data_IF_522100158354
#
_entry.id   IF_522100158354
#
_cell.length_a   1.000
_cell.length_b   1.000
_cell.length_c   1.000
_cell.angle_alpha   90.00
_cell.angle_beta   90.00
_cell.angle_gamma   90.00
#
_symmetry.space_group_name_H-M   'P 1'
#
loop_
_entity.id
_entity.type
_entity.pdbx_description
1 polymer ?
#
# COMPACT_ATOMS: atom_id res chain seq x y z
N UNK A 1 -18.68 0.76 38.35
CA UNK A 1 -17.47 0.65 37.85
C UNK A 1 -17.56 0.25 36.64
N UNK A 2 -17.68 1.16 35.72
CA UNK A 2 -17.57 1.25 33.99
C UNK A 2 -16.59 0.55 33.26
N UNK A 3 -16.13 -0.73 33.17
CA UNK A 3 -15.17 -1.21 32.80
C UNK A 3 -15.21 -0.72 31.04
N UNK A 4 -13.76 0.44 30.55
CA UNK A 4 -14.06 0.78 29.52
C UNK A 4 -13.37 -0.33 28.32
N UNK A 5 -14.43 -0.71 27.16
CA UNK A 5 -14.43 -1.74 26.27
C UNK A 5 -13.33 -0.74 25.21
N UNK A 6 -12.12 -1.00 25.43
CA UNK A 6 -11.21 -0.76 24.59
C UNK A 6 -12.01 -1.55 23.57
N UNK A 7 -12.18 -0.83 22.46
CA UNK A 7 -12.28 -0.71 20.69
C UNK A 7 -11.28 -1.01 20.13
N UNK A 8 -10.47 -2.40 20.11
CA UNK A 8 -9.18 -2.15 19.50
C UNK A 8 -9.19 -2.20 18.22
N UNK A 9 -8.48 -1.33 17.51
CA UNK A 9 -8.98 -1.52 15.83
C UNK A 9 -9.02 -2.99 15.37
N UNK A 10 -10.54 -2.79 14.87
CA UNK A 10 -10.37 -4.21 13.65
C UNK A 10 -9.72 -4.70 13.64
N UNK A 11 -9.25 -6.15 13.92
CA UNK A 11 -8.48 -6.89 13.57
C UNK A 11 -8.41 -6.83 11.83
N UNK A 12 -7.18 -6.30 11.37
CA UNK A 12 -6.89 -6.70 9.88
C UNK A 12 -6.77 -8.38 9.44
N UNK A 13 -8.19 -9.15 9.60
CA UNK A 13 -7.83 -10.63 9.08
C UNK A 13 -8.51 -10.45 7.69
N UNK A 14 -7.38 -10.80 6.90
CA UNK A 14 -7.21 -10.97 5.48
C UNK A 14 -6.71 -10.36 5.03
N UNK A 15 -5.98 -9.50 5.00
CA UNK A 15 -4.74 -8.42 4.10
C UNK A 15 -3.67 -9.12 3.98
N UNK A 16 -3.22 -9.05 2.40
CA UNK A 16 -1.91 -9.94 2.46
C UNK A 16 -0.64 -9.03 3.26
N UNK A 17 -0.13 -9.90 3.74
CA UNK A 17 1.44 -9.58 4.32
C UNK A 17 2.54 -9.71 3.29
N UNK A 18 3.29 -8.18 2.84
CA UNK A 18 4.46 -8.44 2.19
C UNK A 18 5.36 -8.20 2.79
N UNK A 19 6.15 -9.15 2.36
CA UNK A 19 8.34 -8.88 3.13
C UNK A 19 8.61 -7.67 2.62
N UNK A 20 9.55 -7.27 3.60
CA UNK A 20 9.74 -5.68 3.10
C UNK A 20 11.06 -5.61 1.96
N UNK A 21 11.20 -7.07 1.30
CA UNK A 21 12.44 -7.36 0.34
C UNK A 21 12.43 -8.03 -0.47
N UNK A 22 10.20 -8.39 -0.29
CA UNK A 22 10.34 -9.54 -1.80
C UNK A 22 9.06 -8.69 -2.76
N UNK A 23 9.57 -8.42 -3.90
CA UNK A 23 8.47 -7.94 -5.19
C UNK A 23 7.53 -9.06 -5.30
N UNK A 24 6.19 -8.58 -4.42
CA UNK A 24 4.70 -8.99 -4.66
C UNK A 24 4.08 -9.15 -6.26
N UNK A 25 3.98 -10.06 -7.01
CA UNK A 25 3.74 -10.08 -7.82
C UNK A 25 2.06 -10.59 -8.17
N UNK A 26 1.21 -10.25 -9.52
CA UNK A 26 -0.16 -10.78 -9.19
C UNK A 26 -1.00 -9.72 -9.00
N UNK A 27 -0.39 -8.43 -8.63
CA UNK A 27 -1.80 -7.19 -8.14
C UNK A 27 -2.16 -6.65 -9.12
N UNK A 28 -3.53 -6.80 -8.82
CA UNK A 28 -4.69 -6.93 -9.80
C UNK A 28 -5.93 -6.55 -8.99
N UNK A 29 -6.65 -5.78 -10.06
CA UNK A 29 -7.75 -4.84 -8.79
C UNK A 29 -9.02 -4.38 -10.20
N UNK A 30 -10.29 -3.95 -10.00
CA UNK A 30 -11.02 -3.82 -10.89
C UNK A 30 -11.19 -2.39 -10.68
N UNK A 31 -11.64 -1.21 -11.75
CA UNK A 31 -12.00 0.21 -11.82
C UNK A 31 -12.65 0.84 -10.66
N UNK A 32 -12.92 0.42 -9.73
CA UNK A 32 -13.33 0.39 -8.33
C UNK A 32 -12.71 -0.19 -7.14
N UNK A 33 -12.21 -0.34 -7.17
CA UNK A 33 -10.64 -1.47 -6.13
C UNK A 33 -10.21 -0.69 -5.70
N UNK A 34 -9.77 -0.63 -4.22
CA UNK A 34 -8.34 -0.35 -3.73
C UNK A 34 -8.59 -1.46 -2.86
N UNK A 35 -7.09 -2.40 -3.26
CA UNK A 35 -6.41 -3.30 -2.37
C UNK A 35 -5.11 -2.79 -1.44
N UNK A 36 -5.28 -3.32 -0.69
CA UNK A 36 -4.78 -2.97 0.51
C UNK A 36 -4.07 -4.30 0.93
N UNK A 37 -2.36 -3.78 1.22
CA UNK A 37 -1.35 -4.41 1.64
C UNK A 37 -0.84 -4.07 3.15
N UNK A 38 -0.26 -5.49 3.67
CA UNK A 38 0.43 -4.81 5.05
C UNK A 38 2.10 -5.12 4.79
N UNK A 39 2.67 -4.34 5.65
CA UNK A 39 4.20 -5.05 6.05
C UNK A 39 4.79 -4.28 7.41
N UNK A 40 5.28 -5.09 7.93
CA UNK A 40 6.23 -4.65 9.09
C UNK A 40 7.99 -3.52 8.61
N UNK A 41 7.68 -2.40 9.37
CA UNK A 41 8.79 -1.28 8.77
C UNK A 41 10.18 -2.12 10.38
N UNK A 42 10.97 -1.90 10.08
CA UNK A 42 11.90 -2.15 11.35
C UNK A 42 12.14 -1.17 11.16
N UNK A 43 12.98 -1.28 12.98
CA UNK A 43 13.68 0.03 13.99
C UNK A 43 14.60 0.09 13.22
N UNK A 44 15.48 1.59 13.01
CA UNK A 44 16.48 1.71 12.57
C UNK A 44 16.30 2.59 11.21
N UNK A 45 15.02 1.96 10.11
CA UNK A 45 14.66 2.09 8.31
C UNK A 45 14.96 3.70 8.37
N UNK A 46 16.18 4.35 7.92
CA UNK A 46 16.35 5.45 7.16
C UNK A 46 15.29 6.23 6.35
N UNK A 47 14.62 5.19 5.25
CA UNK A 47 13.68 5.39 4.20
C UNK A 47 12.87 4.16 4.12
N UNK A 48 11.60 4.68 3.62
CA UNK A 48 10.93 3.62 3.29
C UNK A 48 10.50 4.25 1.62
N UNK A 49 10.35 2.91 0.60
CA UNK A 49 10.49 3.48 -0.56
C UNK A 49 9.35 2.61 -1.26
N UNK A 50 8.06 2.46 -1.32
CA UNK A 50 6.90 1.65 -2.23
C UNK A 50 7.18 2.02 -3.51
N UNK A 51 7.47 1.23 -4.39
CA UNK A 51 7.08 0.95 -5.78
C UNK A 51 6.19 -0.06 -6.34
N UNK A 52 5.48 0.40 -7.18
CA UNK A 52 4.22 -0.08 -7.93
C UNK A 52 5.22 -0.48 -9.24
N UNK A 53 4.50 -1.41 -9.73
CA UNK A 53 4.74 -0.89 -11.60
C UNK A 53 4.17 -2.50 -12.44
N UNK A 54 4.46 -2.56 -13.55
CA UNK A 54 4.38 -3.54 -14.32
C UNK A 54 5.86 -3.67 -15.17
N UNK A 55 5.45 -5.10 -15.42
CA UNK A 55 7.00 -5.40 -16.67
C UNK A 55 5.80 -5.30 -17.77
N UNK A 56 4.26 -5.47 -17.72
CA UNK A 56 3.60 -5.20 -19.37
C UNK A 56 2.75 -4.24 -19.45
N UNK A 57 2.49 -3.66 -20.70
CA UNK A 57 2.44 -2.68 -21.46
C UNK A 57 0.52 -2.88 -20.78
N UNK A 58 0.20 -1.91 -19.52
CA UNK A 58 -0.90 -1.72 -19.81
C UNK A 58 -2.47 -0.89 -20.76
N UNK A 59 -3.21 -1.36 -20.79
CA UNK A 59 -4.38 -0.78 -22.09
C UNK A 59 -4.81 0.87 -21.25
N UNK A 60 -4.55 0.14 -20.18
CA UNK A 60 -5.85 0.55 -18.97
C UNK A 60 -4.70 1.65 -18.10
N UNK A 61 -5.25 3.06 -17.67
CA UNK A 61 -4.75 4.21 -17.33
C UNK A 61 -3.72 4.15 -16.03
N UNK A 62 -3.49 5.18 -15.81
CA UNK A 62 -2.72 5.52 -14.29
C UNK A 62 -3.14 4.33 -12.81
N UNK A 63 -2.07 3.90 -12.22
CA UNK A 63 -2.12 3.85 -11.04
C UNK A 63 -1.53 4.22 -10.52
N UNK A 64 -2.03 4.65 -9.05
CA UNK A 64 -1.46 5.57 -7.93
C UNK A 64 -1.16 4.14 -6.38
N UNK A 65 0.25 5.19 -5.92
CA UNK A 65 0.10 3.67 -4.63
C UNK A 65 0.23 5.18 -3.77
N UNK A 66 -0.33 4.20 -2.27
CA UNK A 66 -0.17 5.57 -1.04
C UNK A 66 0.35 4.49 0.15
N UNK A 67 1.20 4.96 0.85
CA UNK A 67 1.32 4.40 2.34
C UNK A 67 0.61 5.41 3.32
N UNK A 68 0.59 4.67 4.33
CA UNK A 68 0.01 4.77 5.85
C UNK A 68 0.34 3.77 7.24
N UNK A 69 0.87 4.37 8.29
CA UNK A 69 1.34 3.75 9.53
C UNK A 69 -0.10 3.02 10.30
N UNK A 70 -0.24 2.11 10.61
CA UNK A 70 -0.85 1.71 12.00
C UNK A 70 -2.54 1.69 11.92
N UNK A 71 -2.64 2.37 11.21
CA UNK A 71 -4.44 1.92 11.02
C UNK A 71 -4.82 1.52 9.13
N UNK A 72 -5.19 0.23 9.17
CA UNK A 72 -6.38 -0.36 7.89
C UNK A 72 -7.34 0.34 7.69
N UNK A 73 -7.51 0.25 6.05
CA UNK A 73 -8.17 1.98 5.47
C UNK A 73 -9.65 1.90 5.37
N UNK A 74 -9.55 3.19 6.03
CA UNK A 74 -10.65 3.91 6.30
C UNK A 74 -10.53 5.36 5.89
N UNK A 75 -9.50 6.23 6.09
CA UNK A 75 -9.31 7.56 5.49
C UNK A 75 -8.56 7.82 4.92
N UNK A 76 -8.83 9.01 4.11
CA UNK A 76 -8.47 9.89 2.94
C UNK A 76 -6.92 10.43 3.96
N UNK A 77 -6.22 9.69 4.17
CA UNK A 77 -5.18 10.50 4.78
C UNK A 77 -3.88 9.26 4.67
N UNK A 78 -3.02 9.45 4.30
CA UNK A 78 -1.70 8.98 3.42
C UNK A 78 -0.36 10.32 4.33
N UNK A 79 0.62 9.16 4.56
CA UNK A 79 1.93 9.48 4.57
C UNK A 79 2.66 9.69 3.08
N UNK A 80 2.61 9.32 2.25
CA UNK A 80 2.88 9.25 0.97
C UNK A 80 1.63 8.78 -0.10
N UNK A 81 1.77 9.44 -1.05
CA UNK A 81 1.22 9.04 -2.70
C UNK A 81 1.80 9.28 -3.58
N UNK A 82 1.64 8.35 -4.30
CA UNK A 82 2.23 8.71 -5.65
C UNK A 82 1.33 9.41 -6.60
N UNK A 83 2.33 10.31 -7.55
CA UNK A 83 1.38 10.61 -8.91
C UNK A 83 0.75 9.34 -10.02
N UNK A 84 -0.62 9.28 -10.26
CA UNK A 84 -1.39 8.15 -11.25
C UNK A 84 0.18 7.76 -12.33
N UNK A 85 0.69 6.64 -12.43
CA UNK A 85 1.37 6.29 -13.78
C UNK A 85 1.33 4.42 -13.88
N UNK A 86 1.57 3.82 -14.97
CA UNK A 86 2.04 2.51 -15.00
C UNK A 86 3.71 2.04 -14.51
N UNK A 87 4.26 3.08 -14.13
CA UNK A 87 5.24 2.80 -13.28
C UNK A 87 5.21 4.11 -12.08
N UNK A 88 5.25 3.74 -10.88
CA UNK A 88 5.35 4.79 -10.21
C UNK A 88 5.39 4.49 -8.27
N UNK A 89 5.89 5.47 -7.52
CA UNK A 89 6.51 5.57 -6.44
C UNK A 89 6.34 6.65 -5.04
N UNK A 90 6.05 6.03 -4.36
CA UNK A 90 5.86 6.86 -3.27
C UNK A 90 6.83 6.41 -2.15
N UNK A 91 7.77 7.73 -1.24
CA UNK A 91 8.82 7.64 -0.49
C UNK A 91 8.80 8.25 0.90
N UNK A 92 8.94 7.96 2.08
CA UNK A 92 9.31 8.20 3.50
C UNK A 92 10.80 8.34 3.93
N UNK A 93 10.96 9.06 4.11
CA UNK A 93 11.92 9.83 5.00
C UNK A 93 12.09 9.54 6.53
N UNK A 94 12.95 8.46 7.50
CA UNK A 94 12.69 7.87 8.87
C UNK A 94 11.33 7.99 9.00
N UNK A 95 11.01 5.86 7.87
CA UNK A 95 9.40 5.92 8.83
C UNK A 95 9.92 5.33 10.11
N UNK A 96 8.85 5.68 10.67
CA UNK A 96 8.49 4.68 12.49
C UNK A 96 8.51 3.48 12.08
N UNK A 97 9.41 2.49 12.85
CA UNK A 97 8.96 1.74 12.79
C UNK A 97 7.37 0.86 13.32
N UNK A 98 7.33 -0.33 13.09
CA UNK A 98 5.68 -1.37 12.87
C UNK A 98 4.79 -1.59 12.00
N UNK A 99 3.75 -1.68 12.11
CA UNK A 99 2.55 -2.03 11.19
C UNK A 99 2.57 -1.07 10.01
N UNK A 100 2.68 -0.94 8.81
CA UNK A 100 2.65 0.08 7.44
C UNK A 100 1.49 -0.80 6.32
N UNK A 101 0.50 -0.04 6.20
CA UNK A 101 -0.12 -0.39 5.01
C UNK A 101 -0.17 0.77 4.29
N UNK A 102 -0.35 -0.76 2.46
CA UNK A 102 -0.38 0.10 1.42
C UNK A 102 -1.14 -0.26 0.25
N UNK A 103 -1.97 0.86 -0.01
CA UNK A 103 -3.22 0.96 -0.88
C UNK A 103 -2.68 1.10 -2.14
N UNK A 104 -3.29 0.43 -3.25
CA UNK A 104 -3.32 0.28 -4.56
C UNK A 104 -4.46 0.94 -5.04
N UNK A 105 -4.44 1.76 -5.75
CA UNK A 105 -6.30 2.46 -6.59
C UNK A 105 -5.78 2.52 -8.05
N UNK A 106 -6.99 2.36 -8.76
CA UNK A 106 -6.81 3.00 -9.40
C UNK A 106 -7.05 4.43 -9.97
N UNK A 107 -7.02 4.85 -11.39
CA UNK A 107 -7.28 6.35 -11.55
C UNK A 107 -8.82 6.21 -12.18
N UNK A 108 -9.50 7.57 -11.69
CA UNK A 108 -10.54 7.62 -12.33
C UNK A 108 -10.62 7.07 -13.90
N UNK A 109 -11.96 6.38 -14.43
CA UNK A 109 -12.08 5.88 -15.91
C UNK A 109 -11.35 4.80 -15.93
N UNK A 110 -10.06 4.34 -15.38
CA UNK A 110 -9.32 3.01 -15.80
C UNK A 110 -10.35 1.96 -15.67
N UNK A 111 -9.99 1.26 -16.51
CA UNK A 111 -10.97 -0.61 -16.60
C UNK A 111 -10.41 -1.89 -15.27
N UNK A 112 -9.57 -1.06 -14.51
CA UNK A 112 -8.89 -1.99 -13.76
C UNK A 112 -7.19 -2.31 -14.49
N UNK A 113 -6.35 -2.76 -13.31
CA UNK A 113 -4.89 -3.42 -13.51
C UNK A 113 -4.88 -4.98 -12.87
N UNK A 114 -4.05 -5.56 -13.74
CA UNK A 114 -3.92 -6.64 -13.34
C UNK A 114 -2.01 -6.84 -14.10
N UNK A 115 -1.70 -7.84 -13.15
CA UNK A 115 -0.30 -8.69 -13.35
C UNK A 115 0.56 -7.52 -12.73
N UNK A 116 0.24 -6.59 -11.61
CA UNK A 116 1.14 -5.20 -11.26
C UNK A 116 2.23 -6.54 -10.58
N UNK A 117 3.40 -5.57 -10.50
CA UNK A 117 4.24 -6.08 -9.12
C UNK A 117 4.14 -4.48 -8.40
N UNK A 118 4.44 -4.88 -6.49
CA UNK A 118 4.35 -4.30 -5.84
C UNK A 118 5.71 -4.69 -4.90
N UNK A 119 6.72 -3.75 -4.46
CA UNK A 119 7.54 -3.59 -3.53
C UNK A 119 7.69 -2.79 -2.78
N UNK A 120 7.36 -2.77 -1.52
CA UNK A 120 7.99 -1.93 0.26
C UNK A 120 9.43 -2.04 0.24
N UNK A 121 9.95 -1.52 -0.56
CA UNK A 121 11.70 -1.37 0.27
C UNK A 121 12.04 -0.90 1.36
N UNK A 122 12.42 -0.95 2.42
CA UNK A 122 13.15 -0.61 3.41
C UNK A 122 14.73 -0.58 3.64
N UNK A 123 15.12 0.49 3.95
CA UNK A 123 16.40 0.67 4.01
C UNK A 123 16.89 1.26 5.36
#
# INVERSE_FOLDING_TARGET
MLMDEVVGPAAAVGIPVLLTVDMWRGVSGSSATVQTYKFMVPEGSEQLDVRLGTDAWLPYGGVTVAARRSNPLTATEHECVSTPGTQTRCGIWRPEPGLWYVSVSPTEGNGGYHDMWLVPEVR
#
